data_IF_625442702264
#
_entry.id   IF_625442702264
#
_cell.length_a   1.000
_cell.length_b   1.000
_cell.length_c   1.000
_cell.angle_alpha   90.00
_cell.angle_beta   90.00
_cell.angle_gamma   90.00
#
_symmetry.space_group_name_H-M   'P 1'
#
loop_
_entity.id
_entity.type
_entity.pdbx_description
1 polymer ?
#
# COMPACT_ATOMS: atom_id res chain seq x y z
N UNK A 1 -5.60 -10.58 3.23
CA UNK A 1 -5.88 -9.36 3.88
C UNK A 1 -6.35 -8.10 2.64
N UNK A 2 -7.02 -7.28 2.95
CA UNK A 2 -7.32 -6.09 2.04
C UNK A 2 -6.21 -5.21 1.21
N UNK A 3 -5.35 -4.93 2.03
CA UNK A 3 -4.29 -3.98 1.51
C UNK A 3 -2.90 -4.96 1.07
N UNK A 4 -2.48 -4.89 0.03
CA UNK A 4 -1.28 -5.45 0.60
C UNK A 4 0.16 -4.35 -0.40
N UNK A 5 1.01 -4.23 -0.08
CA UNK A 5 2.43 -3.48 0.03
C UNK A 5 3.18 -4.20 -0.58
N UNK A 6 3.37 -3.60 -2.09
CA UNK A 6 4.73 -4.45 -3.08
C UNK A 6 5.49 -3.57 -2.91
N UNK A 7 6.63 -4.33 -3.00
CA UNK A 7 7.94 -3.75 -3.78
C UNK A 7 8.11 -3.72 -4.96
N UNK A 8 7.76 -2.52 -5.72
CA UNK A 8 7.66 -2.56 -7.39
C UNK A 8 9.26 -2.73 -7.85
N UNK A 9 10.57 -2.55 -7.47
CA UNK A 9 11.50 -2.92 -8.52
C UNK A 9 11.52 -4.77 -8.09
N UNK A 10 10.73 -5.06 -7.16
CA UNK A 10 10.77 -6.75 -6.76
C UNK A 10 9.84 -7.33 -7.56
N UNK A 11 8.28 -6.70 -7.58
CA UNK A 11 7.17 -7.24 -7.53
C UNK A 11 6.96 -7.96 -7.00
N UNK A 12 7.06 -7.86 -5.62
CA UNK A 12 6.87 -8.68 -4.51
C UNK A 12 6.05 -8.16 -3.33
N UNK A 13 4.79 -9.01 -3.12
CA UNK A 13 4.73 -8.69 -1.74
C UNK A 13 5.37 -8.55 -0.45
N UNK A 14 5.43 -7.26 0.16
CA UNK A 14 6.25 -7.18 1.39
C UNK A 14 5.64 -6.94 2.63
N UNK A 15 4.20 -6.78 2.61
CA UNK A 15 3.28 -6.79 4.16
C UNK A 15 1.60 -6.40 3.42
N UNK A 16 0.97 -7.20 4.52
CA UNK A 16 -0.19 -7.52 3.73
C UNK A 16 -0.68 -6.98 5.63
N UNK A 17 -1.85 -6.05 5.48
CA UNK A 17 -2.69 -5.93 6.34
C UNK A 17 -4.45 -5.20 6.01
N UNK A 18 -5.00 -5.37 7.21
CA UNK A 18 -6.61 -4.49 6.95
C UNK A 18 -6.83 -3.25 7.43
N UNK A 19 -5.61 -2.42 7.79
CA UNK A 19 -5.52 -1.32 7.73
C UNK A 19 -4.65 -0.56 7.02
N UNK A 20 -5.27 0.43 6.33
CA UNK A 20 -4.76 1.40 5.75
C UNK A 20 -3.46 2.11 5.98
N UNK A 21 -4.00 2.61 7.13
CA UNK A 21 -2.97 3.73 7.82
C UNK A 21 -1.64 2.77 8.32
N UNK A 22 -1.71 1.72 8.69
CA UNK A 22 -0.74 0.61 8.74
C UNK A 22 0.06 0.89 7.23
N UNK A 23 -0.60 -0.06 6.68
CA UNK A 23 0.12 -0.01 5.20
C UNK A 23 0.99 0.95 4.67
N UNK A 24 0.39 2.65 4.83
CA UNK A 24 0.56 4.01 5.04
C UNK A 24 1.91 4.16 5.62
N UNK A 25 1.85 3.83 6.44
CA UNK A 25 2.89 3.98 7.63
C UNK A 25 4.23 2.86 7.00
N UNK A 26 4.18 1.33 7.29
CA UNK A 26 5.12 1.03 6.23
C UNK A 26 6.08 1.44 5.52
N UNK A 27 5.20 1.90 4.17
CA UNK A 27 6.09 2.77 3.40
C UNK A 27 6.73 3.81 3.97
N UNK A 28 6.03 5.02 4.90
CA UNK A 28 7.07 5.75 5.52
C UNK A 28 8.79 5.38 6.68
N UNK A 29 8.03 4.17 7.44
CA UNK A 29 9.21 3.90 8.22
C UNK A 29 10.33 3.15 6.94
N UNK A 30 10.43 3.02 5.96
CA UNK A 30 11.52 2.60 4.89
C UNK A 30 11.63 3.70 3.75
N UNK A 31 12.29 5.10 4.29
CA UNK A 31 12.19 6.10 3.15
C UNK A 31 12.81 5.63 1.83
N UNK A 32 14.39 4.94 1.87
CA UNK A 32 14.97 4.88 0.74
C UNK A 32 14.20 3.61 -0.25
N UNK A 33 13.20 2.95 0.62
CA UNK A 33 12.50 1.81 -0.46
C UNK A 33 11.31 2.54 -0.86
N UNK A 34 10.95 4.32 -0.50
CA UNK A 34 9.13 4.43 -0.26
C UNK A 34 8.91 4.50 -1.38
N UNK A 35 9.95 5.08 -2.45
CA UNK A 35 9.25 5.47 -4.08
C UNK A 35 9.18 3.77 -4.55
N UNK A 36 9.77 3.24 -4.29
CA UNK A 36 9.10 1.28 -4.88
C UNK A 36 7.99 0.67 -4.23
N UNK A 37 7.48 0.86 -3.18
CA UNK A 37 6.41 0.76 -2.79
C UNK A 37 5.07 1.76 -3.26
N UNK A 38 4.05 0.40 -3.32
CA UNK A 38 2.87 0.74 -3.89
C UNK A 38 2.00 -0.30 -2.88
N UNK A 39 0.67 0.36 -2.88
CA UNK A 39 -0.15 -0.22 -1.92
C UNK A 39 -1.73 -0.62 -2.95
N UNK A 40 -1.54 -1.99 -2.84
CA UNK A 40 -2.75 -2.61 -3.80
C UNK A 40 -4.25 -2.71 -3.07
N UNK A 41 -5.39 -1.81 -2.99
CA UNK A 41 -6.38 -2.16 -2.47
C UNK A 41 -6.91 -3.94 -3.06
N UNK A 42 -7.24 -4.82 -2.76
CA UNK A 42 -7.91 -5.95 -3.11
C UNK A 42 -9.42 -5.98 -3.50
N UNK A 43 -10.16 -5.03 -2.82
CA UNK A 43 -11.56 -5.03 -2.98
C UNK A 43 -11.96 -3.38 -3.55
N UNK A 44 -10.84 -3.06 -3.69
CA UNK A 44 -10.98 -1.88 -5.06
C UNK A 44 -10.30 -2.00 -6.39
N UNK A 45 -9.76 -3.29 -6.39
CA UNK A 45 -8.93 -4.08 -7.51
C UNK A 45 -7.78 -2.68 -8.31
N UNK A 46 -7.60 -1.49 -7.54
CA UNK A 46 -6.15 -0.71 -7.55
C UNK A 46 -5.53 -0.19 -6.93
N UNK A 47 -4.62 0.12 -7.91
CA UNK A 47 -3.23 0.63 -7.14
C UNK A 47 -3.05 2.51 -6.64
N UNK A 48 -4.17 2.92 -7.29
CA UNK A 48 -4.13 4.15 -7.66
C UNK A 48 -4.45 4.79 -5.75
N UNK A 49 -3.51 5.37 -4.96
CA UNK A 49 -3.27 5.51 -3.71
C UNK A 49 -4.36 6.73 -3.45
N UNK A 50 -4.87 7.32 -4.36
CA UNK A 50 -5.90 9.01 -4.51
C UNK A 50 -7.01 7.98 -4.15
N UNK A 51 -7.21 6.89 -4.69
CA UNK A 51 -9.03 6.44 -4.89
C UNK A 51 -9.12 5.86 -3.86
N UNK A 52 -8.18 5.23 -3.48
CA UNK A 52 -7.95 4.01 -2.22
C UNK A 52 -8.12 5.02 -0.79
N UNK A 53 -7.32 6.25 -0.91
CA UNK A 53 -7.65 7.03 0.12
C UNK A 53 -9.30 7.75 0.44
N UNK A 54 -9.23 7.81 -0.49
CA UNK A 54 -10.58 8.92 -0.91
C UNK A 54 -11.98 7.85 -0.06
N UNK A 55 -11.59 6.35 -0.62
CA UNK A 55 -12.33 5.73 -0.09
C UNK A 55 -12.38 5.19 1.18
N UNK A 56 -11.10 4.98 1.74
CA UNK A 56 -10.92 5.32 3.29
C UNK A 56 -11.43 6.49 4.21
N UNK A 57 -11.70 7.62 3.77
CA UNK A 57 -12.20 8.59 4.57
C UNK A 57 -10.83 8.86 5.02
N UNK A 58 -9.25 9.03 4.61
CA UNK A 58 -8.26 9.70 4.53
C UNK A 58 -8.19 10.48 4.03
#
# INVERSE_FOLDING_TARGET
MRYTVYNKAMKRPVFQTNDLVEAIDYTRRHPRKSRRHCIYDDKLKTFDIKIIRHAAGI
#
